data_IF_853757657298
#
_entry.id   IF_853757657298
#
_cell.length_a   1.000
_cell.length_b   1.000
_cell.length_c   1.000
_cell.angle_alpha   90.00
_cell.angle_beta   90.00
_cell.angle_gamma   90.00
#
_symmetry.space_group_name_H-M   'P 1'
#
loop_
_entity.id
_entity.type
_entity.pdbx_description
1 polymer ?
#
# COMPACT_ATOMS: atom_id res chain seq x y z
N UNK A 1 2.13 -15.59 -17.15
CA UNK A 1 3.38 -14.14 -16.62
C UNK A 1 4.23 -14.98 -15.24
N UNK A 2 3.60 -14.72 -14.04
CA UNK A 2 4.39 -15.21 -12.58
C UNK A 2 4.98 -16.46 -13.05
N UNK A 3 4.42 -17.37 -13.40
CA UNK A 3 4.84 -19.00 -13.67
C UNK A 3 6.28 -18.82 -14.52
N UNK A 4 6.44 -18.24 -15.45
CA UNK A 4 7.63 -17.96 -16.47
C UNK A 4 8.82 -17.44 -15.30
N UNK A 5 8.44 -16.24 -14.85
CA UNK A 5 9.87 -15.51 -13.69
C UNK A 5 9.98 -16.23 -12.97
N UNK A 6 9.14 -17.38 -12.12
CA UNK A 6 9.62 -18.12 -11.08
C UNK A 6 10.37 -18.98 -11.66
N UNK A 7 9.75 -19.68 -12.90
CA UNK A 7 10.71 -20.87 -13.15
C UNK A 7 12.27 -20.33 -13.93
N UNK A 8 12.46 -18.91 -14.67
CA UNK A 8 13.31 -18.63 -14.64
C UNK A 8 14.42 -18.20 -12.99
N UNK A 9 13.67 -18.11 -12.49
CA UNK A 9 14.64 -17.38 -10.93
C UNK A 9 15.24 -18.64 -10.12
N UNK A 10 14.11 -20.20 -10.67
CA UNK A 10 14.92 -21.49 -10.02
C UNK A 10 16.27 -21.93 -11.03
N UNK A 11 15.83 -22.03 -12.37
CA UNK A 11 16.52 -22.23 -13.46
C UNK A 11 17.88 -21.76 -13.12
N UNK A 12 17.93 -20.16 -12.97
CA UNK A 12 19.18 -19.40 -12.25
C UNK A 12 20.08 -20.21 -11.20
N UNK A 13 19.64 -19.83 -9.95
CA UNK A 13 19.25 -20.89 -8.56
C UNK A 13 20.07 -22.52 -8.81
N UNK A 14 19.97 -23.07 -9.74
CA UNK A 14 20.01 -24.75 -9.99
C UNK A 14 21.48 -24.52 -10.52
N UNK A 15 21.48 -23.43 -12.10
CA UNK A 15 22.77 -23.52 -12.52
C UNK A 15 24.23 -22.47 -11.76
N UNK A 16 23.83 -21.64 -10.63
CA UNK A 16 24.49 -21.28 -9.82
C UNK A 16 25.13 -22.42 -8.48
N UNK A 17 24.60 -23.63 -8.47
CA UNK A 17 24.57 -24.77 -7.88
C UNK A 17 25.29 -25.54 -8.72
N UNK A 18 25.22 -25.93 -10.14
CA UNK A 18 26.17 -26.81 -10.58
C UNK A 18 26.60 -26.30 -11.90
N UNK A 19 27.45 -25.34 -11.75
CA UNK A 19 27.79 -24.37 -13.03
C UNK A 19 28.34 -25.60 -14.64
N UNK A 20 28.78 -26.59 -13.82
CA UNK A 20 28.85 -27.34 -15.46
C UNK A 20 27.79 -28.11 -15.81
N UNK A 21 27.20 -28.14 -15.83
CA UNK A 21 25.40 -28.78 -16.26
C UNK A 21 25.07 -27.93 -17.72
N UNK A 22 25.96 -28.94 -18.95
CA UNK A 22 25.68 -28.14 -20.39
C UNK A 22 23.83 -28.18 -20.62
N UNK A 23 23.37 -28.61 -20.21
CA UNK A 23 21.98 -29.03 -20.36
C UNK A 23 20.90 -27.92 -19.82
N UNK A 24 21.21 -27.38 -18.78
CA UNK A 24 20.76 -26.48 -17.71
C UNK A 24 21.22 -24.97 -18.27
N UNK A 25 22.10 -24.69 -18.69
CA UNK A 25 22.64 -23.83 -19.35
C UNK A 25 21.63 -23.36 -20.95
N UNK A 26 21.48 -24.57 -21.46
CA UNK A 26 20.69 -24.64 -22.56
C UNK A 26 19.22 -24.02 -22.23
N UNK A 27 18.60 -24.40 -21.64
CA UNK A 27 17.53 -24.31 -21.08
C UNK A 27 17.07 -22.99 -20.96
N UNK A 28 18.23 -22.54 -19.86
CA UNK A 28 18.19 -21.02 -19.45
C UNK A 28 18.11 -20.34 -20.56
N UNK A 29 19.34 -20.32 -21.68
CA UNK A 29 19.54 -19.83 -22.87
C UNK A 29 17.99 -19.51 -23.84
N UNK A 30 17.23 -20.85 -23.81
CA UNK A 30 15.97 -20.79 -24.34
C UNK A 30 15.02 -20.38 -23.81
N UNK A 31 14.89 -20.38 -22.21
CA UNK A 31 13.68 -19.10 -21.59
C UNK A 31 14.41 -17.76 -21.28
N UNK A 32 15.69 -17.37 -21.68
CA UNK A 32 15.85 -15.80 -22.04
C UNK A 32 15.57 -15.07 -23.38
N UNK A 33 15.76 -15.99 -24.47
CA UNK A 33 15.04 -16.13 -25.90
C UNK A 33 13.78 -15.93 -25.67
N UNK A 34 13.38 -16.61 -25.07
CA UNK A 34 11.56 -16.68 -24.96
C UNK A 34 11.38 -15.16 -24.48
N UNK A 35 11.73 -15.62 -23.12
CA UNK A 35 11.34 -13.93 -22.10
C UNK A 35 11.74 -12.41 -23.54
N UNK A 36 13.12 -12.46 -23.90
CA UNK A 36 13.21 -11.29 -24.96
C UNK A 36 12.33 -11.71 -26.61
N UNK A 37 11.79 -12.72 -26.77
CA UNK A 37 10.97 -12.94 -27.82
C UNK A 37 9.34 -12.28 -27.42
N UNK A 38 9.01 -12.38 -26.41
CA UNK A 38 7.93 -11.84 -25.37
C UNK A 38 8.07 -10.36 -25.39
N UNK A 39 9.69 -9.78 -24.83
CA UNK A 39 9.63 -8.57 -24.94
C UNK A 39 9.89 -7.67 -26.11
N UNK A 40 9.87 -8.40 -27.41
CA UNK A 40 9.94 -7.78 -28.61
C UNK A 40 8.62 -8.02 -29.00
N UNK A 41 7.80 -8.85 -29.04
CA UNK A 41 6.47 -8.74 -29.39
C UNK A 41 5.29 -7.98 -28.49
N UNK A 42 5.41 -8.21 -27.21
CA UNK A 42 5.00 -7.05 -26.35
C UNK A 42 5.60 -6.47 -25.32
N UNK A 43 6.61 -5.59 -25.88
CA UNK A 43 7.16 -4.44 -25.28
C UNK A 43 6.71 -3.82 -23.81
N UNK A 44 5.51 -3.92 -24.27
CA UNK A 44 5.03 -3.01 -22.95
C UNK A 44 4.70 -3.87 -21.77
N UNK A 45 4.15 -5.48 -22.09
CA UNK A 45 3.65 -6.68 -21.02
C UNK A 45 4.77 -6.52 -20.01
N UNK A 46 6.50 -6.83 -20.69
CA UNK A 46 7.28 -6.63 -19.51
C UNK A 46 7.45 -5.62 -18.49
N UNK A 47 7.13 -4.66 -19.72
CA UNK A 47 6.95 -3.02 -18.56
C UNK A 47 6.01 -3.07 -17.26
N UNK A 48 4.78 -3.24 -17.99
CA UNK A 48 3.64 -3.37 -16.90
C UNK A 48 4.25 -4.31 -15.60
N UNK A 49 5.07 -5.35 -15.74
CA UNK A 49 4.88 -6.31 -14.59
C UNK A 49 6.38 -5.99 -14.36
N UNK A 50 7.18 -5.28 -14.35
CA UNK A 50 8.68 -4.83 -13.83
C UNK A 50 8.31 -3.85 -13.24
N UNK A 51 8.23 -3.63 -11.81
CA UNK A 51 8.48 -2.23 -11.08
C UNK A 51 9.57 -1.24 -11.58
N UNK A 52 10.79 -1.54 -11.24
CA UNK A 52 11.82 -1.06 -11.65
C UNK A 52 11.97 -0.26 -13.41
N UNK A 53 11.19 -1.40 -14.28
CA UNK A 53 11.03 -0.81 -15.36
C UNK A 53 10.27 0.50 -15.84
N UNK A 54 9.08 0.62 -14.89
CA UNK A 54 7.97 1.18 -14.83
C UNK A 54 8.81 2.58 -14.51
N UNK A 55 9.26 2.57 -13.37
CA UNK A 55 10.29 3.80 -12.67
C UNK A 55 11.21 4.34 -13.75
N UNK A 56 11.49 3.73 -14.07
CA UNK A 56 12.87 4.35 -15.16
C UNK A 56 11.93 5.19 -16.93
N UNK A 57 10.89 4.50 -16.74
CA UNK A 57 9.75 5.31 -17.94
C UNK A 57 9.57 5.87 -17.46
N UNK A 58 9.24 5.82 -16.17
CA UNK A 58 8.57 7.78 -15.82
C UNK A 58 9.58 9.11 -15.88
N UNK A 59 10.86 8.38 -16.43
CA UNK A 59 11.62 9.41 -16.36
C UNK A 59 11.84 9.64 -17.55
N UNK A 60 11.21 9.43 -18.49
CA UNK A 60 10.54 10.13 -19.75
C UNK A 60 9.83 11.11 -19.82
N UNK A 61 8.67 10.84 -18.77
CA UNK A 61 7.92 11.61 -18.92
C UNK A 61 8.21 13.08 -18.36
N UNK A 62 7.63 14.36 -18.39
CA UNK A 62 8.20 15.89 -17.15
C UNK A 62 7.29 15.38 -16.12
N UNK A 63 8.67 15.73 -14.89
CA UNK A 63 7.95 15.71 -13.65
C UNK A 63 6.89 15.69 -13.32
N UNK A 64 6.06 16.91 -13.77
CA UNK A 64 4.82 17.32 -13.23
C UNK A 64 3.65 17.04 -13.94
N UNK A 65 3.48 16.02 -15.07
CA UNK A 65 2.78 15.32 -16.40
C UNK A 65 2.04 14.55 -14.91
N UNK A 66 0.38 14.23 -15.71
CA UNK A 66 -0.57 13.20 -15.26
C UNK A 66 0.05 11.70 -15.43
N UNK A 67 1.13 11.65 -16.84
CA UNK A 67 1.29 10.51 -16.80
C UNK A 67 2.65 9.89 -16.15
N UNK A 68 3.47 10.80 -15.88
CA UNK A 68 4.56 10.41 -14.80
C UNK A 68 3.92 10.50 -13.35
N UNK A 69 3.35 11.01 -12.94
CA UNK A 69 2.32 10.85 -11.73
C UNK A 69 1.79 9.44 -11.83
N UNK A 70 1.11 9.07 -12.87
CA UNK A 70 -0.04 7.51 -12.90
C UNK A 70 0.92 6.30 -13.25
N UNK A 71 2.66 6.92 -13.90
CA UNK A 71 3.06 5.87 -13.98
C UNK A 71 4.21 5.17 -12.52
N UNK A 72 4.28 6.47 -11.97
CA UNK A 72 5.12 6.24 -10.63
C UNK A 72 4.51 5.96 -9.76
N UNK A 73 2.81 5.65 -9.49
CA UNK A 73 2.26 5.63 -8.94
C UNK A 73 1.63 3.78 -9.06
N UNK A 74 1.77 3.68 -10.60
CA UNK A 74 2.06 2.01 -10.86
C UNK A 74 3.34 0.98 -10.36
N UNK A 75 4.29 1.87 -10.44
CA UNK A 75 6.14 1.65 -10.28
C UNK A 75 5.77 1.04 -8.71
N UNK A 76 4.83 2.53 -7.71
CA UNK A 76 5.12 2.54 -6.39
C UNK A 76 3.96 1.04 -5.69
N UNK A 77 2.66 1.00 -6.42
CA UNK A 77 2.01 0.11 -6.30
C UNK A 77 2.45 -1.45 -6.76
N UNK A 78 3.52 -1.91 -7.72
CA UNK A 78 3.95 -2.73 -8.16
C UNK A 78 5.24 -3.48 -6.77
N UNK A 79 5.36 -2.49 -5.58
CA UNK A 79 6.54 -2.69 -5.03
C UNK A 79 7.89 -1.76 -4.99
N UNK A 80 8.05 -1.18 -6.01
CA UNK A 80 9.14 -0.35 -6.43
C UNK A 80 9.16 0.69 -5.59
N UNK A 81 10.30 0.58 -4.44
CA UNK A 81 10.85 1.03 -3.15
C UNK A 81 11.21 2.84 -3.64
N UNK A 82 11.84 3.04 -4.53
CA UNK A 82 12.52 4.14 -5.12
C UNK A 82 10.98 4.86 -5.38
N UNK A 83 9.90 4.41 -6.36
CA UNK A 83 8.95 5.37 -6.46
C UNK A 83 8.32 5.38 -5.51
N UNK A 84 8.09 4.09 -4.46
CA UNK A 84 7.40 4.69 -3.17
C UNK A 84 7.75 6.19 -2.50
N UNK A 85 9.36 6.49 -2.55
CA UNK A 85 9.52 7.62 -1.88
C UNK A 85 9.71 9.06 -2.96
N UNK A 86 9.29 8.74 -4.38
CA UNK A 86 9.37 9.85 -5.02
C UNK A 86 7.35 10.17 -4.72
N UNK A 87 6.44 8.53 -4.95
CA UNK A 87 5.27 9.38 -4.21
C UNK A 87 4.61 9.74 -2.78
N UNK A 88 5.04 9.13 -2.05
CA UNK A 88 5.69 9.94 -0.61
C UNK A 88 6.09 11.70 -0.41
N UNK A 89 7.18 11.80 -1.70
CA UNK A 89 7.49 13.21 -1.81
C UNK A 89 6.13 14.12 -2.58
N UNK A 90 5.93 13.36 -3.55
CA UNK A 90 4.74 14.32 -4.12
C UNK A 90 3.31 14.63 -3.37
N UNK A 91 3.15 13.67 -2.95
CA UNK A 91 1.97 13.15 -2.01
C UNK A 91 2.18 14.53 -0.73
N UNK A 92 3.19 14.45 -0.35
CA UNK A 92 3.40 14.87 1.14
C UNK A 92 3.38 16.22 1.00
N UNK A 93 3.71 16.81 0.06
CA UNK A 93 3.58 18.39 -0.32
C UNK A 93 2.38 18.58 -0.60
N UNK A 94 0.98 18.00 -1.03
CA UNK A 94 0.14 18.56 -0.81
C UNK A 94 -0.82 18.61 0.07
N UNK A 95 -1.77 19.65 0.35
CA UNK A 95 -2.45 20.23 1.15
C UNK A 95 -3.81 19.15 1.67
N UNK A 96 -4.17 18.28 0.72
CA UNK A 96 -5.25 17.62 0.43
C UNK A 96 -4.88 16.08 1.83
N UNK A 97 -5.84 15.92 2.57
CA UNK A 97 -5.99 14.93 3.31
C UNK A 97 -5.89 13.55 2.92
N UNK A 98 -6.69 13.23 2.00
CA UNK A 98 -6.86 12.19 0.31
C UNK A 98 -5.15 11.93 0.81
N UNK A 99 -4.73 12.49 -0.14
CA UNK A 99 -2.88 12.51 -0.99
C UNK A 99 -2.04 12.12 0.29
N UNK A 100 -2.39 12.47 1.71
CA UNK A 100 -1.44 12.72 2.65
C UNK A 100 -1.44 11.40 3.35
N UNK A 101 -2.90 10.63 3.39
CA UNK A 101 -3.38 9.19 3.64
C UNK A 101 -2.55 8.44 2.64
N UNK A 102 -2.48 8.46 1.70
CA UNK A 102 -1.84 7.90 0.62
C UNK A 102 -0.81 7.61 0.16
N UNK A 103 -0.02 8.88 0.78
CA UNK A 103 1.70 8.99 1.72
C UNK A 103 1.72 8.39 2.63
N UNK A 104 0.86 8.12 3.61
CA UNK A 104 1.54 7.49 4.99
C UNK A 104 1.45 5.80 4.26
N UNK A 105 -0.01 5.49 3.59
CA UNK A 105 0.06 4.43 3.04
C UNK A 105 1.52 3.98 2.33
N UNK A 106 2.11 4.58 1.34
CA UNK A 106 3.19 4.52 0.40
C UNK A 106 4.22 3.88 2.08
N UNK A 107 4.14 5.00 2.62
CA UNK A 107 5.35 4.75 4.00
C UNK A 107 5.15 3.44 4.86
N UNK A 108 4.25 2.92 4.99
CA UNK A 108 4.11 1.64 5.97
C UNK A 108 4.46 0.65 4.74
N UNK A 109 4.02 0.56 3.50
CA UNK A 109 4.43 -0.07 2.55
C UNK A 109 6.01 -0.40 2.46
N UNK A 110 6.96 0.94 2.06
CA UNK A 110 8.51 0.99 2.17
C UNK A 110 8.88 0.43 3.47
N UNK A 111 8.15 0.37 4.57
CA UNK A 111 8.51 0.10 6.02
C UNK A 111 8.96 -1.40 5.82
N UNK A 112 7.90 -2.43 5.10
CA UNK A 112 7.30 -3.52 5.02
C UNK A 112 8.66 -4.18 3.86
N UNK A 113 9.13 -3.48 3.37
CA UNK A 113 10.00 -3.78 2.21
C UNK A 113 11.13 -4.12 2.74
N UNK A 114 11.74 -3.35 4.25
CA UNK A 114 12.99 -3.81 4.63
C UNK A 114 13.95 -3.35 3.62
N UNK A 115 13.92 -2.00 2.80
CA UNK A 115 15.10 -1.42 2.03
C UNK A 115 15.55 -0.30 3.03
N UNK A 116 16.60 -0.35 3.83
CA UNK A 116 16.71 0.53 4.75
C UNK A 116 16.84 1.83 4.23
N UNK A 117 17.69 1.67 3.37
CA UNK A 117 18.18 3.17 2.53
C UNK A 117 16.90 3.83 1.90
N UNK A 118 15.27 3.58 1.35
CA UNK A 118 14.78 4.36 0.75
C UNK A 118 13.97 4.20 1.93
N UNK A 119 14.21 3.54 3.48
CA UNK A 119 13.32 3.88 4.58
C UNK A 119 13.41 5.32 5.13
N UNK A 120 15.24 5.80 5.03
CA UNK A 120 15.75 6.78 5.82
C UNK A 120 15.43 7.64 4.89
N UNK A 121 15.38 7.58 3.53
CA UNK A 121 15.16 8.75 2.67
C UNK A 121 13.17 9.37 3.23
N UNK A 122 12.83 8.26 3.32
CA UNK A 122 11.32 8.39 3.71
C UNK A 122 11.25 9.47 4.67
N UNK A 123 11.52 8.84 6.08
CA UNK A 123 11.92 9.49 7.19
C UNK A 123 12.31 10.70 7.01
N UNK A 124 13.36 11.64 6.39
CA UNK A 124 13.77 13.00 5.98
C UNK A 124 12.63 13.89 5.59
N UNK A 125 11.97 12.62 4.59
CA UNK A 125 10.81 13.52 4.16
C UNK A 125 9.64 13.70 5.04
N UNK A 126 9.05 12.98 6.19
CA UNK A 126 8.36 13.01 7.04
C UNK A 126 8.49 14.69 8.08
N UNK A 127 10.08 14.15 8.27
CA UNK A 127 10.27 15.38 9.04
C UNK A 127 10.52 16.73 8.74
N UNK A 128 11.00 16.22 7.21
CA UNK A 128 10.55 18.45 6.78
C UNK A 128 8.93 18.92 6.54
N UNK A 129 8.17 18.17 6.28
CA UNK A 129 7.24 17.83 6.10
C UNK A 129 6.18 18.00 7.33
N UNK A 130 5.74 18.66 8.37
CA UNK A 130 5.14 18.69 9.51
C UNK A 130 3.43 18.12 9.08
N UNK A 131 2.72 18.62 7.99
CA UNK A 131 1.46 18.14 7.87
C UNK A 131 1.33 16.80 7.32
N UNK A 132 2.60 15.91 6.71
CA UNK A 132 2.93 14.52 6.17
C UNK A 132 3.06 13.86 8.16
N UNK A 133 4.26 14.36 8.79
CA UNK A 133 4.41 13.89 9.93
C UNK A 133 3.16 13.95 11.23
N UNK A 134 2.25 14.77 11.17
CA UNK A 134 0.98 14.77 11.73
C UNK A 134 0.28 13.36 11.21
N UNK A 135 -0.04 13.41 9.76
CA UNK A 135 -0.48 12.59 8.91
C UNK A 135 -0.31 10.86 9.56
N UNK A 136 1.35 10.62 9.76
CA UNK A 136 1.45 9.54 10.36
C UNK A 136 1.29 9.50 11.31
N UNK A 137 1.20 10.04 12.95
CA UNK A 137 0.97 10.23 13.73
C UNK A 137 -0.50 9.57 14.22
N UNK A 138 -1.58 10.59 13.71
CA UNK A 138 -3.06 10.55 13.74
C UNK A 138 -3.18 8.63 13.33
N UNK A 139 -2.79 8.11 12.27
CA UNK A 139 -3.15 6.92 11.72
C UNK A 139 -2.37 6.28 12.96
N UNK A 140 -1.10 6.59 13.32
CA UNK A 140 -0.43 5.19 14.57
C UNK A 140 -1.37 5.14 15.95
N UNK A 141 -1.84 6.51 16.32
CA UNK A 141 -3.09 6.58 17.44
C UNK A 141 -4.82 5.90 16.56
N UNK A 142 -5.03 5.96 15.84
CA UNK A 142 -6.26 5.34 15.61
C UNK A 142 -5.85 3.83 15.24
N UNK A 143 -4.96 3.56 14.82
CA UNK A 143 -4.60 2.09 14.66
C UNK A 143 -4.43 1.37 16.33
N UNK A 144 -3.80 2.06 17.44
CA UNK A 144 -3.85 1.82 18.78
C UNK A 144 -4.67 2.07 19.28
N UNK A 145 -6.06 2.91 19.06
CA UNK A 145 -7.25 3.08 19.68
C UNK A 145 -8.29 1.78 19.32
N UNK A 146 -8.03 1.45 18.11
CA UNK A 146 -8.84 0.13 17.30
C UNK A 146 -8.33 -0.80 17.96
N UNK A 147 -7.13 -1.40 18.52
CA UNK A 147 -6.78 -2.58 19.03
C UNK A 147 -7.36 -2.31 20.53
N UNK A 148 -7.39 -1.26 21.71
CA UNK A 148 -8.36 -1.13 22.77
C UNK A 148 -9.74 -1.21 23.01
N UNK A 149 -10.36 -1.16 21.53
CA UNK A 149 -11.51 -1.51 21.49
C UNK A 149 -12.66 -2.72 22.18
N UNK A 150 -11.75 -3.53 21.09
CA UNK A 150 -12.24 -5.08 20.77
C UNK A 150 -12.34 -6.42 21.71
N UNK A 151 -11.41 -5.61 22.75
CA UNK A 151 -11.76 -7.10 23.88
C UNK A 151 -12.79 -7.06 24.96
N UNK A 152 -13.79 -5.70 25.05
CA UNK A 152 -14.46 -5.76 25.92
C UNK A 152 -16.01 -5.06 25.46
N UNK A 153 -16.52 -6.05 24.54
CA UNK A 153 -18.21 -6.18 24.57
C UNK A 153 -18.39 -7.26 23.98
N UNK A 154 -18.61 -8.46 24.50
CA UNK A 154 -20.11 -9.80 24.58
C UNK A 154 -20.08 -9.93 26.02
N UNK A 155 -20.41 -9.59 27.28
CA UNK A 155 -21.31 -9.57 28.39
C UNK A 155 -20.81 -8.01 29.11
N UNK A 156 -21.85 -7.15 28.54
CA UNK A 156 -22.01 -6.25 29.31
C UNK A 156 -23.75 -6.36 30.06
N UNK A 157 -23.58 -6.71 31.29
CA UNK A 157 -25.26 -6.36 31.63
C UNK A 157 -26.17 -5.27 31.18
N UNK A 158 -26.92 -5.13 30.27
CA UNK A 158 -27.93 -4.34 29.96
C UNK A 158 -28.47 -3.75 31.40
N UNK A 159 -28.23 -2.47 31.61
CA UNK A 159 -28.71 -1.51 32.95
C UNK A 159 -30.87 -1.66 32.60
N UNK A 160 -31.35 -2.36 33.07
CA UNK A 160 -32.20 -1.79 33.36
C UNK A 160 -32.76 -0.35 33.52
N UNK A 161 -33.39 -0.03 32.35
CA UNK A 161 -33.90 1.40 31.99
C UNK A 161 -35.16 1.36 32.82
N UNK A 162 -35.49 1.89 34.54
CA UNK A 162 -36.72 1.91 35.36
C UNK A 162 -36.99 3.26 34.73
N UNK A 163 -37.47 3.42 33.73
CA UNK A 163 -38.93 4.47 33.26
C UNK A 163 -39.61 3.85 32.19
N UNK A 164 -40.82 3.51 32.73
CA UNK A 164 -42.17 3.49 32.28
C UNK A 164 -42.90 2.67 32.90
N UNK A 165 -43.97 3.01 33.87
CA UNK A 165 -45.08 2.97 33.88
C UNK A 165 -46.01 4.12 34.60
N UNK A 166 -46.75 5.46 34.49
CA UNK A 166 -47.79 5.59 35.29
C UNK A 166 -48.53 6.12 34.10
N UNK A 167 -48.97 5.72 33.06
CA UNK A 167 -50.13 6.25 32.34
C UNK A 167 -51.59 6.42 33.41
N UNK A 168 -51.53 7.94 33.47
CA UNK A 168 -52.77 8.38 33.38
C UNK A 168 -54.31 7.93 34.07
N UNK A 169 -54.95 7.70 35.20
CA UNK A 169 -55.98 7.42 35.36
C UNK A 169 -57.22 8.93 35.32
N UNK A 170 -57.53 9.27 34.26
CA UNK A 170 -59.24 10.42 34.44
C UNK A 170 -60.46 9.26 34.76
N UNK A 171 -60.66 10.02 35.93
CA UNK A 171 -62.03 10.11 35.62
C UNK A 171 -62.93 9.82 37.27
N UNK A 172 -62.75 11.62 38.16
CA UNK A 172 -64.50 11.79 38.69
C UNK A 172 -64.11 13.24 38.89
N UNK A 173 -65.03 13.93 37.75
CA UNK A 173 -66.08 14.90 37.84
C UNK A 173 -66.12 15.74 39.78
N UNK A 174 -65.73 17.08 39.22
CA UNK A 174 -65.99 17.95 40.40
C UNK A 174 -67.36 18.63 39.77
N UNK A 175 -68.49 18.67 40.48
CA UNK A 175 -69.78 19.98 40.44
C UNK A 175 -69.77 20.68 41.82
N UNK A 176 -69.77 21.81 41.55
CA UNK A 176 -70.02 22.98 42.63
C UNK A 176 -71.38 23.35 43.01
N UNK A 177 -71.53 23.33 43.95
CA UNK A 177 -73.12 23.75 44.03
C UNK A 177 -73.63 23.05 45.37
#
# INVERSE_FOLDING_TARGET
MAALNNQFAELVKQIQKTPDNQILKQDLIQQVTKMKAIAQENPMVLIENNPMALFHLADVYPPNSAKYKQTMRQAANLGCTPAMVVMIKILGNSNDTGDLKKAVHYLAMLKKSGDSYNISQAQLLVEENPQLAKAVQDQTQAKQKLNYGLTHRFFAPQQPSDNDESIVHRDRLACPG
#
